data_IF_987730055282
#
_entry.id   IF_987730055282
#
_cell.length_a   1.000
_cell.length_b   1.000
_cell.length_c   1.000
_cell.angle_alpha   90.00
_cell.angle_beta   90.00
_cell.angle_gamma   90.00
#
_symmetry.space_group_name_H-M   'P 1'
#
loop_
_entity.id
_entity.type
_entity.pdbx_description
1 polymer ?
#
# COMPACT_ATOMS: atom_id res chain seq x y z
N UNK A 1 -15.46 -11.06 -14.48
CA UNK A 1 -15.21 -10.62 -13.87
C UNK A 1 -14.40 -9.53 -14.26
N UNK A 2 -13.99 -8.63 -13.22
CA UNK A 2 -13.74 -7.51 -13.50
C UNK A 2 -12.39 -6.90 -13.16
N UNK A 3 -11.93 -6.29 -13.95
CA UNK A 3 -10.34 -6.20 -13.70
C UNK A 3 -10.08 -5.33 -12.21
N UNK A 4 -9.04 -6.21 -11.96
CA UNK A 4 -8.42 -5.33 -10.13
C UNK A 4 -8.45 -3.73 -10.99
N UNK A 5 -8.78 -2.58 -10.02
CA UNK A 5 -8.07 -1.56 -10.10
C UNK A 5 -7.17 -1.16 -9.40
N UNK A 6 -6.65 -0.39 -9.32
CA UNK A 6 -5.00 0.02 -8.81
C UNK A 6 -5.20 1.65 -8.35
N UNK A 7 -4.88 1.60 -7.64
CA UNK A 7 -4.68 3.32 -6.80
C UNK A 7 -3.15 3.61 -6.70
N UNK A 8 -2.85 4.57 -6.42
CA UNK A 8 -1.67 5.24 -5.86
C UNK A 8 -2.10 6.19 -4.35
N UNK A 9 -1.22 5.59 -3.50
CA UNK A 9 -1.19 6.41 -2.62
C UNK A 9 0.07 7.47 -1.71
N UNK A 10 0.33 8.03 -1.02
CA UNK A 10 1.07 8.86 -1.03
C UNK A 10 1.52 8.19 0.86
N UNK A 11 2.65 7.33 0.69
CA UNK A 11 3.14 6.56 1.87
C UNK A 11 4.48 6.52 2.31
N UNK A 12 4.95 6.47 3.85
CA UNK A 12 6.35 6.51 3.84
C UNK A 12 6.07 4.52 4.31
N UNK A 13 7.57 3.99 3.91
CA UNK A 13 7.39 2.42 4.59
C UNK A 13 8.75 3.01 6.52
N UNK A 14 7.89 2.40 7.24
CA UNK A 14 8.19 2.47 8.62
C UNK A 14 8.11 1.25 8.75
N UNK A 15 8.01 -0.09 8.49
CA UNK A 15 8.60 -1.36 8.65
C UNK A 15 8.95 -2.40 7.46
N UNK A 16 9.47 -3.15 8.05
CA UNK A 16 9.71 -4.07 6.51
C UNK A 16 9.93 -5.66 7.46
N UNK A 17 9.42 -6.51 6.99
CA UNK A 17 9.18 -7.90 7.22
C UNK A 17 9.62 -8.65 5.56
N UNK A 18 9.65 -10.06 5.54
CA UNK A 18 10.27 -10.82 4.48
C UNK A 18 8.64 -10.23 3.72
N UNK A 19 8.11 -10.84 3.78
CA UNK A 19 7.02 -10.35 3.57
C UNK A 19 6.12 -9.28 3.15
N UNK A 20 6.23 -8.49 3.90
CA UNK A 20 5.22 -7.08 3.86
C UNK A 20 6.03 -5.60 4.53
N UNK A 21 4.80 -4.96 3.91
CA UNK A 21 5.87 -3.50 4.10
C UNK A 21 4.96 -2.92 5.22
N UNK A 22 5.04 -2.16 6.29
CA UNK A 22 4.59 -1.65 6.81
C UNK A 22 4.48 0.35 6.85
N UNK A 23 3.16 0.50 5.99
CA UNK A 23 3.22 2.01 5.86
C UNK A 23 2.72 3.14 6.43
N UNK A 24 2.97 4.04 6.59
CA UNK A 24 2.09 5.21 6.94
C UNK A 24 1.81 6.31 6.28
N UNK A 25 0.42 6.92 6.06
CA UNK A 25 0.49 7.49 5.14
C UNK A 25 0.17 9.07 5.65
N UNK A 26 0.65 9.16 7.27
CA UNK A 26 0.60 10.61 7.63
C UNK A 26 -0.42 10.57 8.39
N UNK A 27 -1.54 9.36 8.77
CA UNK A 27 -2.78 9.42 9.88
C UNK A 27 -2.56 8.09 10.11
N UNK A 28 -2.47 7.11 9.35
CA UNK A 28 -2.80 5.57 9.90
C UNK A 28 -1.19 4.68 9.62
N UNK A 29 -1.01 3.73 10.39
CA UNK A 29 -0.13 2.45 9.94
C UNK A 29 -0.74 1.61 9.78
N UNK A 30 0.12 0.69 8.25
CA UNK A 30 -0.90 -0.42 8.27
C UNK A 30 0.10 -1.50 7.35
N UNK A 31 -0.09 -2.70 7.39
CA UNK A 31 0.82 -3.78 7.05
C UNK A 31 0.06 -4.07 6.09
N UNK A 32 0.91 -4.18 5.10
CA UNK A 32 1.01 -4.63 2.90
C UNK A 32 1.46 -6.06 2.79
N UNK A 33 0.73 -6.34 1.85
CA UNK A 33 2.00 -7.80 1.74
C UNK A 33 2.31 -6.91 0.19
N UNK A 34 3.71 -7.85 0.55
CA UNK A 34 4.82 -6.82 -1.18
C UNK A 34 4.27 -7.34 -2.07
N UNK A 35 3.57 -8.61 -2.26
CA UNK A 35 3.16 -9.01 -3.52
C UNK A 35 2.47 -8.15 -4.27
N UNK A 36 1.53 -7.45 -3.23
CA UNK A 36 0.31 -6.88 -3.88
C UNK A 36 0.53 -5.29 -4.19
N UNK A 37 2.07 -5.09 -3.54
CA UNK A 37 1.97 -3.51 -3.58
C UNK A 37 3.28 -2.71 -4.02
N UNK A 38 3.33 -2.13 -5.16
CA UNK A 38 4.60 -1.91 -5.99
C UNK A 38 5.00 -0.45 -5.39
N UNK A 39 6.44 -0.28 -5.20
CA UNK A 39 7.02 0.82 -4.36
C UNK A 39 7.24 1.67 -5.90
N UNK A 40 6.91 2.86 -6.13
CA UNK A 40 6.92 3.56 -7.41
C UNK A 40 8.65 4.58 -7.31
N UNK A 41 9.08 4.72 -6.30
CA UNK A 41 10.08 4.85 -5.83
C UNK A 41 10.35 6.83 -5.77
N UNK A 42 9.00 7.19 -5.93
CA UNK A 42 9.05 8.42 -5.53
C UNK A 42 8.22 8.89 -4.44
N UNK A 43 7.78 8.08 -3.43
CA UNK A 43 7.15 8.27 -2.40
C UNK A 43 5.77 7.83 -2.20
N UNK A 44 5.19 7.30 -3.08
CA UNK A 44 3.80 6.78 -3.57
C UNK A 44 4.17 5.10 -3.71
N UNK A 45 2.94 4.65 -3.72
CA UNK A 45 3.05 3.05 -3.74
C UNK A 45 1.56 2.91 -4.38
N UNK A 46 1.87 1.66 -5.37
CA UNK A 46 0.32 1.13 -6.04
C UNK A 46 0.13 0.03 -5.59
N UNK A 47 -0.86 -0.32 -5.60
CA UNK A 47 -2.19 -1.27 -4.75
C UNK A 47 -3.30 -1.19 -5.20
N UNK A 48 -3.63 -2.47 -5.10
CA UNK A 48 -5.75 -2.34 -5.40
C UNK A 48 -5.92 -1.68 -4.65
N UNK A 49 -6.84 -1.23 -5.27
CA UNK A 49 -8.05 -0.45 -4.43
C UNK A 49 -8.94 -0.98 -2.99
N UNK A 50 -8.86 -2.29 -3.47
CA UNK A 50 -9.24 -2.92 -2.27
C UNK A 50 -8.77 -3.05 -1.37
N UNK A 51 -7.36 -3.07 -1.60
CA UNK A 51 -6.49 -3.78 -0.61
C UNK A 51 -6.31 -2.01 0.15
N UNK A 52 -6.40 -0.83 -0.28
CA UNK A 52 -6.30 0.25 0.08
C UNK A 52 -7.42 0.71 1.27
N UNK A 53 -8.55 0.25 0.86
CA UNK A 53 -9.59 0.53 1.19
C UNK A 53 -10.29 -0.26 2.52
N UNK A 54 -9.18 -1.63 2.43
CA UNK A 54 -9.01 -2.20 3.56
C UNK A 54 -8.14 -2.21 4.68
N UNK A 55 -6.99 -1.48 4.44
CA UNK A 55 -6.47 -0.67 5.19
C UNK A 55 -6.61 0.29 5.54
N UNK A 56 -7.42 1.70 5.46
CA UNK A 56 -8.10 2.70 5.20
C UNK A 56 -7.37 3.30 4.77
N UNK A 57 -6.44 4.03 3.82
CA UNK A 57 -5.39 4.43 3.17
C UNK A 57 -6.43 5.36 2.40
N UNK A 58 -7.32 4.60 1.73
CA UNK A 58 -8.66 5.68 1.11
C UNK A 58 -10.05 5.27 1.66
#
# INVERSE_FOLDING_TARGET
MRKKELTDISAQVQGNSEKALRLYDGKIYAWVPKSQVEDNGDGTFTMPEWLAKDKGFI
#
